data_IF_851038859377
#
_entry.id   IF_851038859377
#
_cell.length_a   1.000
_cell.length_b   1.000
_cell.length_c   1.000
_cell.angle_alpha   90.00
_cell.angle_beta   90.00
_cell.angle_gamma   90.00
#
_symmetry.space_group_name_H-M   'P 1'
#
loop_
_entity.id
_entity.type
_entity.pdbx_description
1 polymer ?
#
# COMPACT_ATOMS: atom_id res chain seq x y z
N UNK A 1 50.90 15.97 -1.10
CA UNK A 1 50.07 17.10 -0.81
C UNK A 1 48.51 17.00 -1.07
N UNK A 2 48.14 16.79 0.57
CA UNK A 2 46.42 16.41 -0.01
C UNK A 2 46.02 17.90 0.28
N UNK A 3 44.71 17.84 -1.40
CA UNK A 3 44.04 19.12 -0.49
C UNK A 3 42.43 18.23 -1.23
N UNK A 4 42.00 18.06 -0.18
CA UNK A 4 40.78 18.11 -0.15
C UNK A 4 39.74 19.29 1.12
N UNK A 5 39.72 20.21 0.20
CA UNK A 5 38.83 21.25 1.17
C UNK A 5 37.16 20.74 0.84
N UNK A 6 36.54 20.39 2.31
CA UNK A 6 35.24 20.48 1.65
C UNK A 6 34.32 21.82 2.53
N UNK A 7 34.24 23.10 1.44
CA UNK A 7 33.76 24.18 1.30
C UNK A 7 32.16 24.19 2.04
N UNK A 8 32.04 24.22 3.48
CA UNK A 8 30.79 23.96 3.94
C UNK A 8 30.14 25.24 3.87
N UNK A 9 29.67 25.68 2.92
CA UNK A 9 28.62 27.17 2.63
C UNK A 9 27.35 27.51 3.33
N UNK A 10 27.58 28.03 4.87
CA UNK A 10 27.01 28.57 5.81
C UNK A 10 25.78 29.24 5.17
N UNK A 11 24.89 28.43 3.99
CA UNK A 11 23.49 29.50 3.43
C UNK A 11 22.03 28.19 4.26
N UNK A 12 22.01 28.79 5.23
CA UNK A 12 20.48 28.16 5.76
C UNK A 12 19.52 28.32 4.23
N UNK A 13 18.80 26.94 3.77
CA UNK A 13 18.35 27.00 2.74
C UNK A 13 16.88 27.72 3.11
N UNK A 14 16.20 28.50 2.24
CA UNK A 14 15.03 28.90 2.14
C UNK A 14 13.93 28.08 1.63
N UNK A 15 13.79 27.38 2.49
CA UNK A 15 11.96 26.76 2.41
C UNK A 15 10.96 27.25 1.84
N UNK A 16 11.46 27.20 0.60
CA UNK A 16 9.84 27.62 -0.27
C UNK A 16 8.80 26.54 -0.20
N UNK A 17 7.83 26.99 0.34
CA UNK A 17 7.03 25.61 0.57
C UNK A 17 6.37 24.85 -0.83
N UNK A 18 6.80 25.74 -1.82
CA UNK A 18 6.05 25.62 -3.48
C UNK A 18 7.34 24.78 -3.87
N UNK A 19 6.96 23.45 -4.74
CA UNK A 19 8.03 23.28 -5.69
C UNK A 19 9.15 22.64 -5.44
N UNK A 20 9.39 21.18 -5.10
CA UNK A 20 10.29 19.99 -5.66
C UNK A 20 9.97 18.60 -4.90
N UNK A 21 8.62 18.23 -5.22
CA UNK A 21 8.46 16.58 -5.16
C UNK A 21 7.76 16.27 -6.60
N UNK A 22 7.84 17.07 -7.60
CA UNK A 22 8.09 16.48 -8.86
C UNK A 22 8.97 15.96 -10.00
N UNK A 23 9.44 14.79 -9.77
CA UNK A 23 10.56 13.68 -10.61
C UNK A 23 9.91 14.42 -11.83
N UNK A 24 10.49 15.83 -12.74
CA UNK A 24 10.32 15.42 -14.02
C UNK A 24 11.11 14.25 -14.43
N UNK A 25 10.10 13.34 -14.77
CA UNK A 25 10.66 12.48 -16.00
C UNK A 25 9.51 11.53 -16.38
N UNK A 26 8.99 12.25 -17.94
CA UNK A 26 8.29 11.53 -19.12
C UNK A 26 6.92 10.94 -19.15
N UNK A 27 6.11 11.32 -19.58
CA UNK A 27 5.22 11.54 -20.09
C UNK A 27 4.31 9.83 -19.65
N UNK A 28 4.44 8.98 -18.64
CA UNK A 28 3.60 8.42 -17.85
C UNK A 28 2.90 8.83 -16.35
N UNK A 29 1.61 8.21 -16.74
CA UNK A 29 0.75 9.09 -15.48
C UNK A 29 1.21 8.97 -14.44
N UNK A 30 1.44 9.96 -13.57
CA UNK A 30 1.61 10.13 -12.27
C UNK A 30 1.15 8.89 -11.47
N UNK A 31 1.56 7.64 -11.21
CA UNK A 31 0.57 6.81 -10.77
C UNK A 31 0.46 6.40 -9.09
N UNK A 32 1.62 8.07 -8.67
CA UNK A 32 1.75 8.19 -7.21
C UNK A 32 1.92 9.86 -6.73
N UNK A 33 1.19 9.95 -6.05
CA UNK A 33 0.94 11.74 -5.73
C UNK A 33 1.22 12.03 -4.50
N UNK A 34 1.94 12.85 -3.86
CA UNK A 34 1.94 13.53 -2.75
C UNK A 34 1.74 14.91 -2.34
N UNK A 35 0.82 15.10 -1.24
CA UNK A 35 0.19 16.44 -1.34
C UNK A 35 0.24 16.50 0.36
N UNK A 36 0.96 17.59 1.27
CA UNK A 36 0.99 17.39 2.77
C UNK A 36 1.43 16.24 3.01
N UNK A 37 0.63 15.71 4.02
CA UNK A 37 1.00 14.43 4.72
C UNK A 37 -0.10 12.80 3.94
N UNK A 38 -0.56 13.31 2.87
CA UNK A 38 -1.11 12.49 2.08
C UNK A 38 -0.34 11.99 0.95
N UNK A 39 -0.32 10.43 0.74
CA UNK A 39 0.28 9.95 -0.27
C UNK A 39 -0.93 9.34 -1.40
N UNK A 40 -0.99 9.44 -2.67
CA UNK A 40 -2.18 8.81 -3.61
C UNK A 40 -1.28 7.72 -4.10
N UNK A 41 -2.09 6.64 -4.26
CA UNK A 41 -1.60 5.52 -5.14
C UNK A 41 -3.17 4.91 -5.83
N UNK A 42 -2.88 5.09 -7.52
CA UNK A 42 -3.43 5.24 -8.46
C UNK A 42 -2.79 4.24 -9.10
N UNK A 43 -2.79 2.67 -9.14
CA UNK A 43 -1.99 2.52 -10.21
C UNK A 43 -2.14 0.53 -9.85
N UNK A 44 -1.42 -0.36 -11.00
CA UNK A 44 -1.21 -1.77 -10.67
C UNK A 44 -0.18 -1.80 -9.43
N UNK A 45 0.05 -2.60 -8.98
CA UNK A 45 0.90 -3.30 -7.52
C UNK A 45 1.67 -4.00 -8.51
N UNK A 46 2.84 -3.57 -8.81
CA UNK A 46 4.36 -3.89 -9.45
C UNK A 46 5.60 -4.10 -8.83
N UNK A 47 6.43 -4.36 -9.26
CA UNK A 47 8.35 -3.86 -8.74
C UNK A 47 8.11 -2.87 -8.63
N UNK A 48 8.09 -2.18 -10.17
CA UNK A 48 8.27 -0.54 -9.63
C UNK A 48 7.52 0.67 -9.25
N UNK A 49 6.25 0.47 -9.23
CA UNK A 49 5.17 1.04 -8.19
C UNK A 49 5.36 0.69 -6.69
N UNK A 50 5.79 -0.62 -6.50
CA UNK A 50 6.09 -1.11 -4.97
C UNK A 50 7.33 -0.12 -4.64
N UNK A 51 8.01 -0.25 -5.24
CA UNK A 51 9.78 0.52 -5.23
C UNK A 51 9.33 2.04 -4.92
N UNK A 52 8.37 2.91 -5.90
CA UNK A 52 7.57 4.08 -5.95
C UNK A 52 7.61 4.37 -4.76
N UNK A 53 6.27 3.76 -4.05
CA UNK A 53 5.47 4.27 -2.91
C UNK A 53 6.54 3.80 -1.62
N UNK A 54 7.05 2.93 -2.01
CA UNK A 54 8.11 2.89 -0.68
C UNK A 54 8.84 3.65 -0.52
N UNK A 55 9.63 4.61 -1.85
CA UNK A 55 10.44 5.41 -1.45
C UNK A 55 9.54 6.95 -1.08
N UNK A 56 7.97 7.30 -1.78
CA UNK A 56 7.08 8.12 -1.36
C UNK A 56 6.69 8.12 0.54
N UNK A 57 6.72 6.70 0.57
CA UNK A 57 6.32 6.44 2.80
C UNK A 57 7.72 7.33 3.31
N UNK A 58 8.74 6.87 2.90
CA UNK A 58 10.57 7.06 3.50
C UNK A 58 10.56 8.89 3.60
N UNK A 59 10.20 9.23 2.28
CA UNK A 59 10.78 10.44 2.03
C UNK A 59 9.64 11.16 2.90
N UNK A 60 8.18 11.11 2.81
CA UNK A 60 7.37 11.81 3.91
C UNK A 60 7.25 11.49 5.25
N UNK A 61 7.95 10.23 6.08
CA UNK A 61 8.59 10.05 6.96
C UNK A 61 9.72 11.02 7.19
N UNK A 62 10.61 11.17 7.03
CA UNK A 62 11.76 12.18 6.88
C UNK A 62 11.53 13.61 6.63
N UNK A 63 10.53 14.05 5.90
CA UNK A 63 9.60 15.17 5.98
C UNK A 63 9.15 15.64 7.58
N UNK A 64 8.22 14.95 7.52
CA UNK A 64 7.55 15.43 8.86
C UNK A 64 8.32 15.26 10.32
N UNK A 65 9.55 14.12 10.31
CA UNK A 65 10.60 14.34 11.68
C UNK A 65 11.26 15.76 11.35
N UNK A 66 11.39 15.96 9.73
CA UNK A 66 12.42 17.20 9.86
C UNK A 66 11.58 18.78 10.49
N UNK A 67 10.47 18.65 10.52
CA UNK A 67 9.33 19.80 10.91
C UNK A 67 9.17 19.75 11.72
N UNK A 68 9.66 18.66 13.05
CA UNK A 68 9.25 18.39 14.39
C UNK A 68 7.93 17.88 14.59
N UNK A 69 7.11 17.26 13.09
CA UNK A 69 5.50 17.12 12.81
C UNK A 69 5.55 15.34 13.96
N UNK A 70 6.43 14.81 14.90
CA UNK A 70 5.88 13.51 15.05
C UNK A 70 5.15 12.54 15.40
N UNK A 71 4.16 13.49 15.42
CA UNK A 71 2.16 13.02 16.05
C UNK A 71 1.34 13.12 14.77
N UNK A 72 1.71 13.08 13.27
CA UNK A 72 0.64 13.35 12.36
C UNK A 72 0.92 11.75 11.55
N UNK A 73 -0.23 11.52 11.22
CA UNK A 73 -0.50 10.58 10.46
C UNK A 73 -0.22 10.24 9.21
N UNK A 74 0.60 9.70 8.19
CA UNK A 74 0.58 9.84 6.80
C UNK A 74 -0.49 8.72 6.21
N UNK A 75 -1.40 9.56 5.55
CA UNK A 75 -2.70 9.05 4.87
C UNK A 75 -2.37 8.42 3.66
N UNK A 76 -2.55 7.23 3.38
CA UNK A 76 -1.86 6.16 1.93
C UNK A 76 -3.63 5.92 1.59
N UNK A 77 -3.42 6.91 0.65
CA UNK A 77 -4.96 6.86 -0.82
C UNK A 77 -4.50 5.78 -1.59
N UNK A 78 -5.70 4.91 -1.69
CA UNK A 78 -5.50 3.45 -2.61
C UNK A 78 -6.22 3.52 -3.56
N UNK A 79 -6.31 3.00 -4.98
CA UNK A 79 -6.69 3.05 -5.92
C UNK A 79 -6.32 1.89 -6.89
N UNK A 80 -6.57 1.06 -6.75
CA UNK A 80 -5.56 -0.19 -7.61
C UNK A 80 -6.87 -1.88 -7.92
N UNK A 81 -6.93 -2.05 -8.94
CA UNK A 81 -7.11 -3.42 -9.23
C UNK A 81 -6.05 -4.51 -8.28
N UNK A 82 -5.17 -4.40 -8.11
CA UNK A 82 -4.18 -5.38 -6.91
C UNK A 82 -2.94 -5.44 -7.74
N UNK A 83 -2.57 -6.84 -7.93
CA UNK A 83 -1.14 -7.37 -8.74
C UNK A 83 -0.69 -8.29 -8.11
N UNK A 84 0.95 -7.80 -8.09
CA UNK A 84 1.97 -8.63 -7.90
C UNK A 84 1.71 -8.61 -5.88
N UNK A 85 1.61 -10.17 -5.79
CA UNK A 85 1.89 -9.89 -4.17
C UNK A 85 2.70 -9.98 -3.19
N UNK A 86 4.15 -10.39 -4.11
CA UNK A 86 5.37 -10.31 -3.43
C UNK A 86 5.97 -8.58 -3.13
N UNK A 87 5.54 -7.96 -4.29
CA UNK A 87 5.51 -6.40 -4.57
C UNK A 87 4.41 -5.71 -3.06
N UNK A 88 3.44 -6.12 -3.20
CA UNK A 88 2.69 -5.96 -2.17
C UNK A 88 2.91 -6.34 -0.61
N UNK A 89 3.49 -7.58 -0.61
CA UNK A 89 4.40 -7.71 0.94
C UNK A 89 5.25 -6.78 0.99
N UNK A 90 6.17 -6.20 -0.04
CA UNK A 90 7.01 -5.58 -0.10
C UNK A 90 7.05 -3.83 0.83
N UNK A 91 5.38 -3.44 -0.13
CA UNK A 91 4.92 -2.56 0.49
C UNK A 91 4.78 -2.72 2.40
N UNK A 92 3.78 -3.56 2.61
CA UNK A 92 3.60 -3.42 3.81
C UNK A 92 4.48 -3.65 4.82
N UNK A 93 5.72 -4.53 4.59
CA UNK A 93 6.99 -4.31 4.99
C UNK A 93 7.62 -2.79 5.28
N UNK A 94 7.56 -2.20 4.24
CA UNK A 94 7.76 -0.66 4.41
C UNK A 94 7.05 0.21 5.26
N UNK A 95 5.63 -0.47 5.37
CA UNK A 95 4.51 0.29 6.03
C UNK A 95 4.90 0.08 7.66
N UNK A 96 5.49 -1.20 8.11
CA UNK A 96 5.68 -1.59 9.63
C UNK A 96 6.90 -1.42 10.08
N UNK A 97 7.90 -0.62 8.92
CA UNK A 97 9.21 0.12 9.48
C UNK A 97 8.97 1.45 9.51
N UNK A 98 8.35 2.14 8.88
CA UNK A 98 7.82 3.56 9.23
C UNK A 98 7.48 3.91 10.78
N UNK A 99 7.74 4.75 11.44
CA UNK A 99 7.58 5.08 12.81
C UNK A 99 6.55 6.06 13.00
N UNK A 100 5.93 6.53 12.10
CA UNK A 100 4.57 7.44 11.59
C UNK A 100 3.66 6.78 11.74
N UNK A 101 2.59 6.88 12.06
CA UNK A 101 0.98 6.31 11.62
C UNK A 101 0.69 6.30 10.45
N UNK A 102 0.24 4.87 10.19
CA UNK A 102 -0.25 5.49 8.55
C UNK A 102 -1.65 4.75 9.10
N UNK A 103 -2.52 5.48 7.89
CA UNK A 103 -3.64 5.60 8.12
C UNK A 103 -4.26 5.59 6.36
N UNK A 104 -4.34 3.64 6.44
CA UNK A 104 -5.11 3.64 4.89
C UNK A 104 -6.69 4.21 4.25
N UNK A 105 -6.84 4.85 3.25
CA UNK A 105 -8.12 5.22 2.36
C UNK A 105 -7.90 4.82 1.36
N UNK A 106 -9.31 3.92 1.63
CA UNK A 106 -9.54 3.20 0.09
C UNK A 106 -10.55 4.08 -0.62
N UNK A 107 -10.44 4.72 -2.22
CA UNK A 107 -10.74 5.62 -2.96
C UNK A 107 -11.03 4.60 -3.87
N UNK A 108 -12.47 4.77 -4.71
CA UNK A 108 -12.84 4.21 -5.77
C UNK A 108 -12.88 2.60 -6.23
N UNK A 109 -12.16 2.03 -6.19
CA UNK A 109 -12.01 0.94 -5.75
C UNK A 109 -10.44 0.06 -5.41
N UNK A 110 -10.89 -1.05 -4.80
CA UNK A 110 -9.08 -1.51 -3.68
C UNK A 110 -9.51 -2.83 -4.33
N UNK A 111 -8.90 -3.62 -4.84
CA UNK A 111 -8.74 -5.18 -5.01
C UNK A 111 -7.66 -5.86 -4.48
N UNK A 112 -8.19 -7.43 -4.69
CA UNK A 112 -6.52 -8.48 -4.41
C UNK A 112 -5.51 -8.17 -3.81
N UNK A 113 -4.63 -7.63 -3.88
CA UNK A 113 -2.93 -7.59 -3.46
C UNK A 113 -3.40 -5.74 -2.52
N UNK A 114 -4.11 -5.16 -3.79
CA UNK A 114 -4.45 -3.67 -2.84
C UNK A 114 -5.14 -3.92 -1.95
N UNK A 115 -6.06 -4.69 -1.25
CA UNK A 115 -6.59 -4.70 -0.13
C UNK A 115 -5.68 -5.17 1.32
N UNK A 116 -4.99 -6.14 0.47
CA UNK A 116 -4.14 -6.73 1.43
C UNK A 116 -2.97 -5.69 2.50
N UNK A 117 -2.79 -4.30 1.52
CA UNK A 117 -1.57 -3.11 2.13
C UNK A 117 -2.78 -2.23 3.01
N UNK A 118 -4.28 -2.35 2.39
CA UNK A 118 -4.87 -1.29 2.94
C UNK A 118 -5.61 -1.78 3.89
N UNK A 119 -5.61 -3.40 4.37
CA UNK A 119 -5.61 -3.89 5.83
C UNK A 119 -4.65 -3.82 6.90
N UNK A 120 -3.33 -3.14 6.17
CA UNK A 120 -2.25 -2.95 7.48
C UNK A 120 -2.34 -1.66 8.22
N UNK A 121 -3.12 -0.33 7.50
CA UNK A 121 -3.39 1.21 8.03
C UNK A 121 -3.41 0.62 9.72
N UNK A 122 -2.53 1.67 10.41
CA UNK A 122 -3.14 1.83 11.75
C UNK A 122 -4.98 2.32 12.10
N UNK A 123 -5.17 2.87 10.99
CA UNK A 123 -6.61 3.13 11.22
C UNK A 123 -7.14 3.08 9.94
N UNK A 124 -7.88 2.07 9.48
CA UNK A 124 -8.60 2.10 7.90
C UNK A 124 -9.56 3.12 7.39
N UNK A 125 -9.39 3.82 6.58
CA UNK A 125 -10.53 4.59 6.04
C UNK A 125 -10.94 3.90 4.59
N UNK A 126 -12.70 3.66 4.01
CA UNK A 126 -13.33 3.44 3.07
C UNK A 126 -14.24 4.87 2.84
N UNK A 127 -14.00 5.28 1.76
CA UNK A 127 -14.88 6.55 0.28
C UNK A 127 -16.16 5.35 0.84
N UNK A 128 -16.72 6.71 0.82
CA UNK A 128 -18.71 6.01 0.97
C UNK A 128 -19.24 5.26 -0.36
N UNK A 129 -18.62 5.83 -1.65
CA UNK A 129 -18.54 5.11 -3.02
C UNK A 129 -17.75 4.11 -3.28
N UNK A 130 -16.86 3.86 -2.63
CA UNK A 130 -15.22 2.86 -2.98
C UNK A 130 -16.09 1.55 -2.73
N UNK A 131 -15.71 0.08 -3.18
CA UNK A 131 -15.56 -0.98 -3.24
C UNK A 131 -14.77 -1.80 -3.36
N UNK A 132 -14.47 -2.77 -2.48
CA UNK A 132 -13.28 -3.63 -2.40
C UNK A 132 -13.72 -4.95 -3.18
N UNK A 133 -12.31 -5.53 -3.62
CA UNK A 133 -12.87 -6.58 -4.31
C UNK A 133 -11.46 -7.46 -3.35
N UNK A 134 -12.19 -9.05 -2.70
CA UNK A 134 -10.81 -10.12 -2.18
C UNK A 134 -11.17 -11.26 -3.12
N UNK A 135 -10.15 -11.93 -3.64
CA UNK A 135 -9.88 -13.52 -4.13
C UNK A 135 -8.91 -14.10 -4.09
N UNK A 136 -9.18 -15.40 -4.39
CA UNK A 136 -7.93 -16.27 -3.84
C UNK A 136 -6.99 -15.81 -4.98
N UNK A 137 -5.82 -16.19 -4.63
CA UNK A 137 -4.45 -15.87 -5.39
C UNK A 137 -4.38 -16.76 -6.69
N UNK A 138 -4.30 -15.85 -7.35
CA UNK A 138 -4.35 -16.09 -9.28
C UNK A 138 -2.63 -16.57 -9.39
N UNK A 139 -2.84 -17.64 -10.38
CA UNK A 139 -1.72 -17.53 -10.86
C UNK A 139 -1.32 -18.66 -12.15
N UNK A 140 -0.48 -18.39 -12.95
CA UNK A 140 -0.15 -19.45 -13.74
C UNK A 140 0.47 -20.40 -14.21
N UNK A 141 0.66 -21.55 -14.43
CA UNK A 141 1.77 -22.79 -14.02
C UNK A 141 2.36 -23.20 -15.77
N UNK A 142 3.53 -23.28 -16.10
CA UNK A 142 3.88 -23.83 -16.98
C UNK A 142 5.57 -24.12 -17.12
N UNK A 143 5.72 -25.70 -17.89
CA UNK A 143 7.06 -26.35 -17.14
C UNK A 143 6.61 -28.13 -17.02
N UNK A 144 7.79 -28.58 -16.85
CA UNK A 144 7.45 -29.77 -16.64
C UNK A 144 7.04 -30.07 -15.10
N UNK A 145 6.19 -31.29 -15.12
CA UNK A 145 5.34 -32.38 -14.04
C UNK A 145 5.78 -31.76 -12.63
N UNK A 146 6.88 -31.86 -12.38
CA UNK A 146 7.90 -31.49 -11.07
C UNK A 146 8.44 -30.17 -10.98
N UNK A 147 8.36 -29.20 -12.10
CA UNK A 147 8.80 -27.56 -11.85
C UNK A 147 6.98 -27.04 -11.44
N UNK A 148 6.16 -28.02 -12.03
CA UNK A 148 4.47 -27.12 -11.64
C UNK A 148 3.89 -28.09 -10.24
N UNK A 149 4.43 -28.98 -9.64
CA UNK A 149 4.22 -29.78 -8.23
C UNK A 149 4.76 -28.64 -7.71
N UNK A 150 6.56 -28.29 -7.93
CA UNK A 150 7.10 -27.07 -7.06
C UNK A 150 5.98 -25.99 -7.06
N UNK A 151 5.60 -25.12 -7.90
CA UNK A 151 5.38 -24.16 -7.93
C UNK A 151 3.71 -24.15 -7.82
N UNK A 152 2.78 -25.13 -7.57
CA UNK A 152 1.91 -25.15 -6.99
C UNK A 152 2.07 -25.88 -5.20
N UNK A 153 2.95 -26.08 -5.34
CA UNK A 153 3.52 -26.35 -3.46
C UNK A 153 3.65 -24.59 -2.75
N UNK A 154 4.22 -23.77 -3.78
CA UNK A 154 4.88 -22.06 -3.22
C UNK A 154 3.32 -21.32 -3.60
N UNK A 155 2.58 -21.77 -4.27
CA UNK A 155 1.04 -20.79 -4.38
C UNK A 155 0.50 -21.49 -3.21
N UNK A 156 0.15 -22.46 -2.64
CA UNK A 156 -0.91 -23.40 -1.51
C UNK A 156 0.20 -22.13 -0.43
N UNK A 157 1.15 -22.02 -0.12
CA UNK A 157 1.94 -21.24 1.28
C UNK A 157 1.62 -19.87 0.92
N UNK A 158 1.91 -19.87 0.19
CA UNK A 158 1.85 -17.93 -0.36
C UNK A 158 0.03 -17.94 0.05
N UNK A 159 -0.95 -18.38 -0.39
CA UNK A 159 -2.77 -18.58 -0.71
C UNK A 159 -2.54 -19.00 1.43
N UNK A 160 -2.30 -19.62 2.25
CA UNK A 160 -2.46 -19.68 3.42
C UNK A 160 -1.59 -18.93 4.07
N UNK A 161 -0.74 -18.49 3.58
CA UNK A 161 -0.03 -17.08 4.27
C UNK A 161 -1.12 -15.37 3.89
N UNK A 162 -1.59 -15.05 3.09
CA UNK A 162 -2.71 -14.38 2.55
C UNK A 162 -4.12 -14.76 3.91
N UNK A 163 -4.74 -16.09 3.97
CA UNK A 163 -5.46 -15.85 4.78
C UNK A 163 -5.37 -15.84 6.20
N UNK A 164 -3.80 -15.75 6.53
CA UNK A 164 -3.55 -15.55 7.93
C UNK A 164 -3.30 -14.51 7.88
N UNK A 165 -3.40 -13.47 7.12
CA UNK A 165 -3.38 -11.96 7.18
C UNK A 165 -5.05 -11.68 7.42
N UNK A 166 -5.75 -12.13 6.51
CA UNK A 166 -7.14 -11.68 6.64
C UNK A 166 -7.68 -12.10 7.77
N UNK A 167 -7.05 -12.95 8.62
CA UNK A 167 -8.01 -14.07 9.61
C UNK A 167 -7.46 -12.99 10.87
N UNK A 168 -5.95 -12.33 10.65
CA UNK A 168 -5.21 -11.45 11.89
C UNK A 168 -5.38 -10.40 11.83
N UNK A 169 -5.99 -9.26 10.39
CA UNK A 169 -6.33 -8.19 10.60
C UNK A 169 -7.79 -7.73 10.07
N UNK A 170 -8.91 -8.68 9.96
CA UNK A 170 -9.90 -8.35 9.62
C UNK A 170 -11.30 -9.32 11.14
N UNK A 171 -12.56 -9.03 10.80
CA UNK A 171 -13.15 -9.33 11.57
C UNK A 171 -14.00 -10.92 10.80
N UNK A 172 -12.89 -11.37 9.84
CA UNK A 172 -13.74 -12.43 8.79
C UNK A 172 -13.19 -13.46 9.44
N UNK A 173 -14.40 -14.90 9.54
CA UNK A 173 -14.06 -16.10 10.21
C UNK A 173 -13.48 -16.50 8.82
N UNK A 174 -12.75 -17.91 9.22
CA UNK A 174 -12.00 -18.46 8.32
C UNK A 174 -12.89 -19.13 7.43
N UNK A 175 -14.09 -19.84 7.32
CA UNK A 175 -15.16 -20.35 7.41
C UNK A 175 -15.87 -19.63 6.16
N UNK A 176 -15.72 -18.12 6.18
CA UNK A 176 -16.74 -17.43 5.29
C UNK A 176 -15.48 -16.72 4.66
N UNK A 177 -14.23 -16.48 4.75
CA UNK A 177 -13.26 -16.21 4.19
C UNK A 177 -13.01 -16.76 3.24
N UNK A 178 -12.76 -18.28 3.23
CA UNK A 178 -12.70 -19.22 2.44
C UNK A 178 -13.67 -19.36 1.16
N UNK A 179 -15.36 -19.01 1.51
CA UNK A 179 -16.10 -19.12 0.80
C UNK A 179 -16.06 -17.80 -0.39
N UNK A 180 -15.26 -16.38 0.20
CA UNK A 180 -15.35 -15.28 -0.06
C UNK A 180 -14.11 -15.45 -1.48
N UNK A 181 -13.18 -15.79 -1.02
CA UNK A 181 -11.92 -16.13 -2.02
C UNK A 181 -12.19 -16.55 -2.95
N UNK A 182 -13.32 -17.46 -3.05
CA UNK A 182 -13.86 -18.24 -4.08
C UNK A 182 -14.55 -17.42 -4.96
N UNK A 183 -14.58 -16.42 -5.00
CA UNK A 183 -15.84 -15.87 -5.40
C UNK A 183 -15.44 -14.22 -6.12
N UNK A 184 -15.25 -13.70 -6.92
CA UNK A 184 -15.39 -12.52 -7.00
C UNK A 184 -16.11 -11.48 -7.30
N UNK A 185 -16.56 -11.38 -6.01
CA UNK A 185 -17.79 -10.11 -4.97
C UNK A 185 -17.32 -8.97 -4.94
N UNK A 186 -17.50 -7.86 -5.49
CA UNK A 186 -17.73 -6.77 -4.90
C UNK A 186 -18.37 -6.60 -3.85
N UNK A 187 -17.77 -5.59 -3.04
CA UNK A 187 -18.36 -5.00 -1.28
C UNK A 187 -18.29 -3.59 -1.61
N UNK A 188 -19.38 -3.34 -1.12
CA UNK A 188 -19.30 -1.82 -0.91
C UNK A 188 -18.62 -1.61 0.55
N UNK A 189 -18.84 0.32 0.71
CA UNK A 189 -17.86 0.58 2.11
C UNK A 189 -18.70 -0.11 3.72
N UNK A 190 -20.08 0.09 3.42
CA UNK A 190 -21.10 -0.72 4.38
C UNK A 190 -20.18 -2.29 4.70
N UNK A 191 -20.44 -2.97 3.58
CA UNK A 191 -20.18 -4.29 3.89
C UNK A 191 -18.67 -4.62 4.48
N UNK A 192 -18.08 -3.55 4.04
CA UNK A 192 -16.08 -3.44 3.76
C UNK A 192 -16.07 -3.16 5.49
N UNK A 193 -16.86 -2.49 6.30
CA UNK A 193 -16.66 -1.99 7.44
C UNK A 193 -16.93 -3.32 8.90
N UNK A 194 -18.35 -3.72 7.93
CA UNK A 194 -18.92 -5.12 8.52
C UNK A 194 -17.70 -6.28 8.74
N UNK A 195 -16.88 -6.04 7.59
CA UNK A 195 -16.09 -7.44 7.28
C UNK A 195 -14.35 -7.13 8.01
N UNK A 196 -14.54 -5.91 8.84
CA UNK A 196 -13.21 -5.36 9.60
C UNK A 196 -12.57 -5.14 8.72
N UNK A 197 -12.68 -4.66 6.75
CA UNK A 197 -11.86 -4.29 6.09
C UNK A 197 -11.33 -2.90 5.97
N UNK A 198 -12.58 -1.99 6.57
CA UNK A 198 -11.98 -0.87 7.08
C UNK A 198 -12.61 -0.45 8.54
N UNK A 199 -12.19 0.49 9.03
CA UNK A 199 -12.63 0.98 10.42
C UNK A 199 -13.88 2.23 10.42
N UNK A 200 -14.21 2.79 9.36
CA UNK A 200 -15.21 3.93 9.06
C UNK A 200 -14.98 4.64 8.03
N UNK A 201 -16.23 5.15 7.94
CA UNK A 201 -16.29 5.84 6.73
C UNK A 201 -15.65 6.99 6.61
N UNK A 202 -14.55 7.45 5.27
CA UNK A 202 -13.67 8.91 5.31
C UNK A 202 -14.56 9.73 4.99
N UNK A 203 -14.88 10.44 6.23
CA UNK A 203 -15.37 11.67 6.35
C UNK A 203 -14.48 13.22 5.92
N UNK A 204 -14.28 13.84 5.16
CA UNK A 204 -13.58 15.44 5.29
C UNK A 204 -14.01 16.12 6.40
N UNK A 205 -13.19 15.80 7.20
CA UNK A 205 -12.88 17.24 8.38
C UNK A 205 -12.79 18.55 8.22
#
# INVERSE_FOLDING_TARGET
>A
MNKYEWNVSNKKPKLSLNDELLTNDDTSSNSIYSFSNHIYFNDEINNNTAFKLNNALRAMEIKLKELNIDNIPIYLHLTTNGGIIHSAFSIIDCMNYISLPIYTVIEGFVASAGTLISIYGEKRYICKNAYVLIHELRSGVWGKMSEMEEEMTNIKKIQEHLVKIYLEKTSIKRKKLNRILKKDIEWNSEEAIEFGIADEIYLKN
#
